data_IF_258841556474
#
_entry.id   IF_258841556474
#
_cell.length_a   1.000
_cell.length_b   1.000
_cell.length_c   1.000
_cell.angle_alpha   90.00
_cell.angle_beta   90.00
_cell.angle_gamma   90.00
#
_symmetry.space_group_name_H-M   'P 1'
#
loop_
_entity.id
_entity.type
_entity.pdbx_description
1 polymer ?
#
# COMPACT_ATOMS: atom_id res chain seq x y z
N UNK A 1 27.75 -1.80 -2.73
CA UNK A 1 26.76 -2.78 -2.80
C UNK A 1 27.23 -3.66 -3.18
N UNK A 2 28.32 -4.87 -3.51
CA UNK A 2 29.33 -5.72 -3.67
C UNK A 2 28.90 -6.21 -2.49
N UNK A 3 29.49 -5.86 -1.66
CA UNK A 3 29.79 -6.36 0.20
C UNK A 3 28.16 -6.95 0.51
N UNK A 4 27.30 -5.80 0.49
CA UNK A 4 25.69 -6.28 0.58
C UNK A 4 25.58 -7.67 -0.15
N UNK A 5 25.53 -8.05 -1.70
CA UNK A 5 25.24 -8.87 -1.82
C UNK A 5 25.88 -10.56 -1.72
N UNK A 6 26.94 -10.05 -1.49
CA UNK A 6 28.33 -11.45 -0.85
C UNK A 6 27.36 -11.62 0.72
N UNK A 7 26.99 -10.90 1.28
CA UNK A 7 26.52 -11.07 2.76
C UNK A 7 25.18 -11.94 2.74
N UNK A 8 23.74 -10.73 1.78
CA UNK A 8 22.91 -11.84 1.08
C UNK A 8 22.62 -13.28 0.91
N UNK A 9 23.94 -13.59 0.09
CA UNK A 9 24.16 -14.75 -0.10
C UNK A 9 24.41 -15.69 0.78
N UNK A 10 25.60 -14.93 1.65
CA UNK A 10 25.86 -16.09 3.08
C UNK A 10 25.11 -16.22 3.64
N UNK A 11 24.17 -15.30 3.95
CA UNK A 11 23.26 -15.54 4.73
C UNK A 11 21.70 -16.39 4.62
N UNK A 12 21.96 -16.61 3.21
CA UNK A 12 20.46 -17.21 2.42
C UNK A 12 19.56 -16.84 1.91
N UNK A 13 20.01 -15.44 2.10
CA UNK A 13 18.82 -14.15 1.62
C UNK A 13 18.62 -14.53 -0.10
N UNK A 14 17.90 -14.16 -0.95
CA UNK A 14 17.19 -14.76 -2.14
C UNK A 14 17.32 -13.00 -2.55
N UNK A 15 18.34 -12.85 -3.79
CA UNK A 15 17.84 -11.03 -4.44
C UNK A 15 18.29 -11.06 -5.50
N UNK A 16 17.80 -10.56 -6.16
CA UNK A 16 18.23 -10.55 -7.69
C UNK A 16 19.32 -9.09 -7.93
N UNK A 17 19.51 -8.82 -8.65
CA UNK A 17 20.60 -7.80 -9.14
C UNK A 17 19.81 -7.26 -10.09
N UNK A 18 19.89 -5.64 -10.14
CA UNK A 18 19.39 -4.63 -11.62
C UNK A 18 18.36 -5.23 -11.92
N UNK A 19 17.61 -5.42 -10.65
CA UNK A 19 15.89 -5.88 -11.24
C UNK A 19 15.19 -4.92 -11.45
N UNK A 20 14.09 -5.17 -12.99
CA UNK A 20 13.02 -4.16 -13.02
C UNK A 20 12.00 -3.49 -12.39
N UNK A 21 11.86 -2.80 -11.97
CA UNK A 21 11.02 -2.09 -10.61
C UNK A 21 9.43 -1.96 -11.16
N UNK A 22 9.73 -1.61 -12.66
CA UNK A 22 8.03 -1.84 -13.24
C UNK A 22 7.45 -3.49 -13.35
N UNK A 23 8.16 -4.35 -13.31
CA UNK A 23 7.59 -5.99 -13.12
C UNK A 23 6.96 -5.56 -11.45
N UNK A 24 7.50 -4.68 -10.76
CA UNK A 24 7.05 -4.78 -9.31
C UNK A 24 5.85 -3.77 -9.01
N UNK A 25 5.41 -3.06 -9.64
CA UNK A 25 4.33 -2.20 -9.48
C UNK A 25 3.13 -1.93 -10.22
N UNK A 26 2.09 -1.94 -9.89
CA UNK A 26 0.59 -1.50 -10.79
C UNK A 26 0.44 -0.64 -11.80
N UNK A 27 1.77 0.13 -11.80
CA UNK A 27 1.83 1.07 -12.79
C UNK A 27 2.19 1.09 -13.78
N UNK A 28 3.14 -0.61 -13.91
CA UNK A 28 4.25 -0.92 -14.77
C UNK A 28 5.41 0.41 -15.34
N UNK A 29 5.87 0.93 -14.61
CA UNK A 29 6.72 2.10 -14.82
C UNK A 29 8.07 2.13 -13.88
N UNK A 30 9.32 1.93 -13.94
CA UNK A 30 10.23 2.27 -13.21
C UNK A 30 11.46 1.41 -13.89
N UNK A 31 12.90 2.51 -13.60
CA UNK A 31 13.65 1.30 -13.69
C UNK A 31 14.49 0.61 -13.40
N UNK A 32 15.58 -0.09 -12.99
CA UNK A 32 15.65 -1.22 -11.91
C UNK A 32 16.54 -0.99 -10.67
N UNK A 33 15.92 -1.41 -9.62
CA UNK A 33 16.94 -1.47 -8.19
C UNK A 33 18.02 -1.98 -8.39
N UNK A 34 19.30 -1.40 -8.18
CA UNK A 34 20.65 -2.51 -7.82
C UNK A 34 20.15 -3.87 -7.21
N UNK A 35 19.68 -3.69 -6.06
CA UNK A 35 19.57 -5.20 -5.43
C UNK A 35 17.50 -4.84 -4.93
N UNK A 36 17.14 -5.93 -5.66
CA UNK A 36 15.99 -6.69 -4.87
C UNK A 36 15.94 -7.40 -4.01
N UNK A 37 16.02 -7.40 -3.04
CA UNK A 37 15.80 -8.54 -2.30
C UNK A 37 14.24 -8.89 -1.74
N UNK A 38 14.71 -10.34 -1.35
CA UNK A 38 13.05 -10.97 -1.25
C UNK A 38 12.98 -12.25 0.40
N UNK A 39 13.11 -11.20 1.27
CA UNK A 39 13.25 -12.03 2.74
C UNK A 39 12.38 -12.70 2.67
N UNK A 40 12.00 -14.35 3.44
CA UNK A 40 10.99 -15.55 3.10
C UNK A 40 10.69 -15.43 5.07
N UNK A 41 11.46 -14.51 5.97
CA UNK A 41 11.04 -14.66 7.43
C UNK A 41 11.31 -13.07 7.59
N UNK A 42 10.79 -12.99 8.66
CA UNK A 42 10.91 -11.36 10.06
C UNK A 42 12.34 -11.50 9.86
N UNK A 43 12.96 -12.32 10.62
CA UNK A 43 14.40 -12.42 11.16
C UNK A 43 15.47 -11.75 9.77
N UNK A 44 15.51 -12.50 8.86
CA UNK A 44 16.18 -12.03 7.25
C UNK A 44 15.76 -10.76 6.71
N UNK A 45 14.25 -10.21 7.19
CA UNK A 45 13.94 -8.86 6.75
C UNK A 45 14.71 -7.68 7.48
N UNK A 46 14.70 -8.42 9.04
CA UNK A 46 15.69 -7.55 10.03
C UNK A 46 16.70 -7.44 9.63
N UNK A 47 17.21 -8.59 9.26
CA UNK A 47 18.63 -8.31 8.63
C UNK A 47 19.28 -7.45 7.19
N UNK A 48 18.37 -8.07 6.48
CA UNK A 48 18.49 -6.85 4.90
C UNK A 48 18.64 -5.30 5.76
N UNK A 49 17.49 -5.15 6.41
CA UNK A 49 17.49 -3.76 6.75
C UNK A 49 18.93 -3.42 7.60
N UNK A 50 19.36 -4.02 8.76
CA UNK A 50 20.10 -3.73 9.63
C UNK A 50 21.77 -4.17 8.45
N UNK A 51 22.10 -4.22 7.51
CA UNK A 51 23.31 -4.66 6.36
C UNK A 51 22.99 -3.06 5.63
N UNK A 52 21.57 -2.91 5.47
CA UNK A 52 21.78 -1.33 4.47
C UNK A 52 22.38 -0.46 5.35
N UNK A 53 21.58 -0.49 6.90
CA UNK A 53 22.06 0.25 7.95
C UNK A 53 23.81 0.50 7.74
N UNK A 54 24.24 -1.05 8.16
CA UNK A 54 25.60 -1.00 8.44
C UNK A 54 26.56 -0.14 7.46
N UNK A 55 25.96 -0.39 6.01
CA UNK A 55 26.95 -0.16 5.22
C UNK A 55 26.43 1.05 4.27
N UNK A 56 25.60 1.73 5.28
CA UNK A 56 25.18 3.24 4.26
C UNK A 56 24.72 3.10 3.34
N UNK A 57 23.66 1.92 2.85
CA UNK A 57 23.09 1.98 1.87
C UNK A 57 21.73 2.19 1.79
N UNK A 58 21.03 2.97 0.85
CA UNK A 58 19.45 3.00 1.02
C UNK A 58 18.78 2.08 0.78
N UNK A 59 17.40 2.16 1.34
CA UNK A 59 16.67 0.75 0.80
C UNK A 59 15.53 1.49 1.10
N UNK A 60 14.22 0.74 0.52
CA UNK A 60 12.73 0.77 -0.04
C UNK A 60 12.10 -0.58 0.63
N UNK A 61 11.03 0.02 1.23
CA UNK A 61 10.21 -1.72 1.83
C UNK A 61 9.17 -1.39 0.49
N UNK A 62 8.75 -2.45 -0.20
CA UNK A 62 8.21 -2.74 -1.38
C UNK A 62 6.67 -3.09 -0.73
N UNK A 63 5.33 -3.08 -0.91
CA UNK A 63 4.48 -4.17 -0.85
C UNK A 63 4.27 -4.25 -2.24
N UNK A 64 2.73 -4.55 -2.32
CA UNK A 64 2.58 -4.59 -3.64
C UNK A 64 2.39 -3.64 -5.33
N UNK A 65 3.38 -2.35 -4.35
CA UNK A 65 3.66 -1.54 -5.24
C UNK A 65 2.55 -0.51 -5.98
N UNK A 66 1.05 -0.50 -5.59
CA UNK A 66 -0.16 0.12 -6.37
C UNK A 66 -0.46 1.30 -5.94
N UNK A 67 0.13 1.79 -5.10
CA UNK A 67 0.58 3.54 -4.81
C UNK A 67 1.58 4.09 -5.34
N UNK A 68 2.68 3.50 -6.26
CA UNK A 68 4.08 3.90 -5.95
C UNK A 68 4.44 4.39 -7.91
N UNK A 69 5.22 4.91 -8.29
CA UNK A 69 5.91 5.38 -9.36
C UNK A 69 7.13 5.50 -9.32
N UNK A 70 8.08 4.68 -9.71
CA UNK A 70 9.50 4.71 -9.97
C UNK A 70 10.06 5.48 -10.65
N UNK A 71 11.20 6.33 -10.40
CA UNK A 71 11.78 7.02 -11.41
C UNK A 71 12.26 6.22 -12.40
N UNK A 72 12.44 6.42 -13.67
CA UNK A 72 12.47 5.79 -15.00
C UNK A 72 14.68 5.20 -14.84
N UNK A 73 15.01 6.23 -14.30
CA UNK A 73 16.36 6.22 -13.67
C UNK A 73 16.90 4.63 -12.99
N UNK A 74 15.51 4.20 -12.13
CA UNK A 74 15.24 2.81 -11.01
C UNK A 74 15.62 3.43 -9.63
N UNK A 75 16.07 2.68 -8.87
CA UNK A 75 16.38 3.11 -7.63
C UNK A 75 17.90 2.41 -6.84
N UNK A 76 19.11 3.22 -6.88
CA UNK A 76 20.23 3.48 -6.43
C UNK A 76 20.05 2.65 -5.05
N UNK A 77 20.19 2.01 -4.57
CA UNK A 77 19.94 0.82 -3.12
C UNK A 77 19.60 -0.25 -3.60
N UNK A 78 18.46 -1.14 -2.30
CA UNK A 78 18.20 -1.55 -1.87
C UNK A 78 16.56 -1.50 -1.95
N UNK A 79 15.67 -2.38 -2.96
CA UNK A 79 14.18 -2.50 -2.76
C UNK A 79 14.23 -3.94 -2.15
N UNK A 80 13.26 -3.80 -0.82
CA UNK A 80 12.74 -4.92 -0.17
C UNK A 80 11.77 -5.14 -0.51
N UNK A 81 11.20 -6.44 -0.53
CA UNK A 81 9.69 -6.83 -1.25
C UNK A 81 9.09 -7.98 -0.14
N UNK A 82 8.14 -7.05 0.89
CA UNK A 82 7.63 -7.28 1.93
C UNK A 82 6.65 -8.60 1.77
N UNK A 83 6.21 -9.11 0.08
CA UNK A 83 5.21 -10.14 -0.07
C UNK A 83 6.52 -11.36 0.05
N UNK A 84 7.47 -11.18 -0.46
CA UNK A 84 8.34 -12.41 -0.21
C UNK A 84 7.89 -12.81 1.02
N UNK A 85 7.66 -12.62 1.76
CA UNK A 85 7.28 -13.29 3.75
C UNK A 85 6.21 -13.87 3.68
N UNK A 86 6.62 -15.18 4.12
CA UNK A 86 6.04 -16.50 4.73
C UNK A 86 5.15 -16.12 5.86
N UNK A 87 4.74 -15.16 6.09
CA UNK A 87 3.96 -14.68 7.04
C UNK A 87 2.22 -15.22 6.78
N UNK A 88 1.47 -15.68 7.93
CA UNK A 88 0.37 -16.67 8.03
C UNK A 88 -0.97 -15.59 8.13
N UNK A 89 -1.52 -16.06 8.51
CA UNK A 89 -2.86 -15.18 9.81
C UNK A 89 -3.53 -16.11 10.79
N UNK A 90 -3.44 -15.55 11.71
CA UNK A 90 -3.64 -15.83 13.10
C UNK A 90 -5.31 -15.37 13.69
N UNK A 91 -5.88 -15.94 13.89
CA UNK A 91 -6.71 -15.97 14.96
C UNK A 91 -7.15 -16.59 16.18
N UNK A 92 -7.81 -14.95 16.93
CA UNK A 92 -8.25 -15.05 18.63
C UNK A 92 -9.25 -15.07 18.95
N UNK A 93 -10.10 -15.89 19.43
CA UNK A 93 -11.90 -15.50 19.80
C UNK A 93 -11.83 -14.86 21.15
N UNK A 94 -13.41 -13.89 21.04
CA UNK A 94 -13.43 -13.31 22.32
C UNK A 94 -12.84 -12.97 22.91
N UNK A 95 -11.78 -11.97 22.08
CA UNK A 95 -11.18 -10.37 22.62
C UNK A 95 -11.83 -9.49 23.10
N UNK A 96 -10.76 -8.84 24.19
CA UNK A 96 -11.31 -8.10 24.86
C UNK A 96 -11.15 -6.36 24.07
N UNK A 97 -11.96 -5.85 23.37
CA UNK A 97 -12.37 -4.33 22.58
C UNK A 97 -12.62 -3.37 23.43
N UNK A 98 -11.72 -2.45 23.18
CA UNK A 98 -11.95 -0.75 23.67
C UNK A 98 -12.91 -0.39 23.60
N UNK A 99 -14.35 -0.02 24.24
CA UNK A 99 -15.57 0.19 23.63
C UNK A 99 -16.42 -0.56 23.32
N UNK A 100 -16.59 -1.57 23.58
CA UNK A 100 -17.30 -2.68 22.98
C UNK A 100 -18.76 -2.49 23.62
N UNK A 101 -19.98 -2.65 23.09
CA UNK A 101 -21.25 -2.29 24.12
C UNK A 101 -21.29 -3.33 24.71
N UNK A 102 -21.98 -3.80 25.98
CA UNK A 102 -22.70 -4.98 26.18
C UNK A 102 -23.26 -6.00 25.35
N UNK A 103 -22.57 -7.25 25.13
CA UNK A 103 -23.14 -7.99 24.39
C UNK A 103 -22.31 -8.29 23.16
N UNK A 104 -20.98 -7.27 22.99
CA UNK A 104 -20.88 -7.11 21.32
C UNK A 104 -19.53 -8.21 21.78
N UNK A 105 -19.16 -9.02 20.67
CA UNK A 105 -17.88 -10.30 20.83
C UNK A 105 -17.46 -9.91 19.35
N UNK A 106 -15.84 -9.60 19.78
CA UNK A 106 -14.75 -8.99 19.10
C UNK A 106 -13.92 -10.59 18.75
N UNK A 107 -13.56 -10.80 17.99
CA UNK A 107 -12.41 -11.86 17.37
C UNK A 107 -11.18 -10.84 16.69
N UNK A 108 -9.97 -11.49 16.92
CA UNK A 108 -8.85 -10.65 16.70
C UNK A 108 -8.23 -11.55 15.43
N UNK A 109 -7.93 -10.72 14.48
CA UNK A 109 -6.82 -11.66 13.47
C UNK A 109 -6.13 -10.92 12.91
N UNK A 110 -4.59 -11.36 13.20
CA UNK A 110 -2.98 -11.27 13.31
C UNK A 110 -3.14 -11.84 11.62
N UNK A 111 -2.11 -10.40 10.84
CA UNK A 111 -2.05 -10.93 9.61
C UNK A 111 -0.54 -10.50 9.58
N UNK A 112 0.33 -11.05 8.64
CA UNK A 112 1.58 -10.24 8.45
C UNK A 112 1.46 -9.03 7.27
N UNK A 113 2.88 -8.16 7.41
CA UNK A 113 2.52 -6.78 6.54
C UNK A 113 3.01 -7.19 5.43
N UNK A 114 3.23 -8.34 4.43
CA UNK A 114 3.50 -8.94 3.28
C UNK A 114 1.94 -9.41 2.96
N UNK A 115 1.38 -9.94 3.43
CA UNK A 115 -0.10 -10.75 2.80
C UNK A 115 -0.79 -9.77 2.16
N UNK A 116 -1.60 -10.20 0.84
CA UNK A 116 -2.60 -9.19 -0.02
C UNK A 116 -3.79 -9.19 1.19
N UNK A 117 -3.82 -7.56 0.80
CA UNK A 117 -5.19 -7.49 1.55
C UNK A 117 -6.62 -8.14 1.38
N UNK A 118 -6.54 -8.45 0.09
CA UNK A 118 -7.71 -9.67 -0.59
C UNK A 118 -7.99 -10.98 0.02
N UNK A 119 -6.42 -11.49 0.17
CA UNK A 119 -6.42 -12.78 1.08
C UNK A 119 -7.00 -12.64 2.77
N UNK A 120 -6.64 -11.35 3.54
CA UNK A 120 -7.02 -10.71 4.72
C UNK A 120 -8.79 -11.16 4.69
N UNK A 121 -9.09 -10.43 3.31
CA UNK A 121 -10.82 -10.26 3.93
C UNK A 121 -11.12 -11.31 3.55
N UNK A 122 -11.15 -12.44 2.73
CA UNK A 122 -11.24 -13.87 2.30
C UNK A 122 -11.17 -14.34 3.55
N UNK A 123 -9.94 -14.23 4.72
CA UNK A 123 -10.11 -15.12 5.65
C UNK A 123 -10.78 -14.62 6.71
N UNK A 124 -11.25 -13.42 6.54
CA UNK A 124 -12.19 -13.20 7.48
C UNK A 124 -13.15 -13.48 7.35
N UNK A 125 -13.73 -13.19 5.94
CA UNK A 125 -15.25 -13.88 5.96
C UNK A 125 -15.56 -15.28 5.89
N UNK A 126 -14.46 -16.41 6.09
CA UNK A 126 -14.26 -17.59 6.20
C UNK A 126 -14.52 -18.27 7.40
N UNK A 127 -14.07 -17.24 8.22
CA UNK A 127 -14.14 -17.11 10.10
C UNK A 127 -15.48 -16.76 10.33
N UNK A 128 -16.31 -16.01 9.06
CA UNK A 128 -17.51 -15.20 9.92
C UNK A 128 -17.13 -13.79 10.31
N UNK A 129 -16.33 -13.10 10.24
CA UNK A 129 -15.90 -11.79 10.85
C UNK A 129 -15.98 -10.83 9.66
N UNK A 130 -16.79 -9.19 10.33
CA UNK A 130 -17.25 -8.78 9.51
C UNK A 130 -16.43 -7.17 9.90
N UNK A 131 -16.12 -6.10 9.24
CA UNK A 131 -15.87 -4.71 9.15
C UNK A 131 -14.58 -4.73 8.09
N UNK A 132 -14.05 -5.70 7.67
CA UNK A 132 -13.06 -5.32 6.15
C UNK A 132 -13.70 -5.52 4.73
N UNK A 133 -14.95 -5.51 4.34
CA UNK A 133 -15.55 -5.69 3.12
C UNK A 133 -14.88 -4.43 2.40
N UNK A 134 -14.98 -3.08 3.15
CA UNK A 134 -14.22 -2.20 2.58
C UNK A 134 -12.82 -2.26 1.64
N UNK A 135 -12.25 -2.86 2.31
CA UNK A 135 -10.85 -2.88 1.78
C UNK A 135 -10.46 -4.65 0.80
N UNK A 136 -11.82 -5.24 0.36
CA UNK A 136 -11.65 -6.31 -0.46
C UNK A 136 -10.89 -6.44 -1.80
N UNK A 137 -11.09 -5.02 -2.15
CA UNK A 137 -10.74 -4.51 -3.97
C UNK A 137 -9.94 -3.63 -3.89
N UNK A 138 -8.86 -3.20 -2.57
CA UNK A 138 -7.89 -2.55 -2.33
C UNK A 138 -6.76 -3.38 -3.28
N UNK A 139 -6.27 -3.26 -4.08
CA UNK A 139 -5.15 -4.08 -4.55
C UNK A 139 -3.14 -3.65 -3.85
N UNK A 140 -3.70 -3.93 -2.17
CA UNK A 140 -2.13 -3.59 -1.21
C UNK A 140 -2.27 -4.24 -0.41
N UNK A 141 -0.83 -4.29 0.00
CA UNK A 141 -0.54 -5.84 1.20
C UNK A 141 -0.96 -4.66 2.60
N UNK A 142 -1.30 -5.93 3.60
CA UNK A 142 -1.86 -5.30 4.86
C UNK A 142 -0.80 -4.22 5.67
N UNK A 143 0.73 -4.40 5.47
CA UNK A 143 1.69 -3.23 5.97
C UNK A 143 1.46 -2.00 4.99
N UNK A 144 1.38 -2.02 3.40
CA UNK A 144 0.86 -1.05 3.01
C UNK A 144 -0.14 -0.53 3.08
N UNK A 145 -1.02 -0.79 3.44
CA UNK A 145 -2.73 -0.54 3.85
C UNK A 145 -2.56 0.35 4.97
N UNK A 146 -2.24 -0.26 6.15
CA UNK A 146 -1.73 0.17 7.38
C UNK A 146 -0.84 1.44 7.41
N UNK A 147 -0.15 1.81 6.29
CA UNK A 147 0.85 2.59 6.38
C UNK A 147 0.12 3.90 5.52
N UNK A 148 -0.77 3.53 4.89
CA UNK A 148 -1.38 4.81 4.12
C UNK A 148 -2.93 4.88 5.01
N UNK A 149 -2.89 4.45 5.97
CA UNK A 149 -4.53 4.39 6.41
C UNK A 149 -5.53 4.46 5.51
N UNK A 150 -5.43 2.98 4.60
CA UNK A 150 -6.07 2.80 3.31
C UNK A 150 -7.51 2.83 3.14
N UNK A 151 -8.53 3.28 2.68
CA UNK A 151 -9.78 3.23 3.02
C UNK A 151 -10.47 3.48 1.75
N UNK A 152 -11.88 2.89 1.08
CA UNK A 152 -12.62 2.54 -0.01
C UNK A 152 -14.20 2.91 1.16
N UNK A 153 -14.84 3.35 0.13
CA UNK A 153 -16.24 3.12 0.13
C UNK A 153 -17.07 3.68 1.82
N UNK A 154 -16.38 4.68 2.66
CA UNK A 154 -16.46 4.94 3.78
C UNK A 154 -16.57 4.08 5.09
N UNK A 155 -15.32 3.35 4.91
CA UNK A 155 -14.56 2.33 5.52
C UNK A 155 -13.19 3.18 5.22
N UNK A 156 -12.14 2.46 6.54
CA UNK A 156 -10.60 2.93 6.33
C UNK A 156 -10.20 1.94 7.77
N UNK A 157 -8.71 1.69 7.50
CA UNK A 157 -7.70 0.76 8.23
C UNK A 157 -7.79 0.59 9.62
N UNK A 158 -7.73 1.94 10.15
CA UNK A 158 -7.87 2.04 11.07
C UNK A 158 -9.47 2.38 12.18
N UNK A 159 -10.90 2.10 11.34
CA UNK A 159 -12.06 1.28 11.58
C UNK A 159 -11.77 0.37 12.36
N UNK A 160 -10.97 -0.70 11.75
CA UNK A 160 -10.75 -2.34 12.91
C UNK A 160 -9.15 -2.17 13.08
N UNK A 161 -8.55 -1.70 12.67
CA UNK A 161 -6.76 -2.00 13.46
C UNK A 161 -6.96 -1.61 14.53
N UNK A 162 -6.01 -3.00 16.24
CA UNK A 162 -6.20 -2.81 17.04
C UNK A 162 -4.96 -2.36 17.28
N UNK A 163 -4.09 -3.34 16.53
CA UNK A 163 -1.65 -3.04 17.36
C UNK A 163 -0.95 -3.05 15.86
N UNK A 164 0.15 -2.94 15.64
CA UNK A 164 0.84 -3.17 14.83
C UNK A 164 2.08 -3.03 15.58
N UNK A 165 2.79 -4.22 14.95
CA UNK A 165 4.13 -4.65 15.25
C UNK A 165 5.12 -4.57 14.50
N UNK A 166 6.14 -3.38 14.84
CA UNK A 166 6.89 -3.21 13.58
C UNK A 166 8.29 -2.88 13.63
N UNK A 167 9.27 -3.01 13.73
CA UNK A 167 10.70 -2.50 13.52
C UNK A 167 11.31 -1.05 13.94
N UNK A 168 11.52 -0.47 14.35
CA UNK A 168 11.94 0.73 14.70
C UNK A 168 13.50 1.01 13.60
N UNK A 169 13.40 2.58 13.66
CA UNK A 169 14.71 2.83 13.31
C UNK A 169 15.60 2.29 14.07
N UNK A 170 15.80 2.03 15.36
CA UNK A 170 16.42 1.61 16.27
C UNK A 170 16.87 0.43 16.20
N UNK A 171 16.42 -0.63 15.44
CA UNK A 171 16.42 -2.06 15.08
C UNK A 171 15.57 -2.72 16.18
N UNK A 172 14.97 -1.78 17.25
CA UNK A 172 13.64 -2.61 18.39
C UNK A 172 12.58 -2.86 17.39
N UNK A 173 12.20 -4.20 17.88
CA UNK A 173 10.81 -4.98 17.52
C UNK A 173 9.33 -4.42 18.99
N UNK A 174 9.13 -3.29 17.93
CA UNK A 174 8.16 -3.15 19.15
C UNK A 174 6.34 -3.04 18.90
N UNK A 175 5.42 -3.24 19.91
CA UNK A 175 3.67 -3.40 19.54
C UNK A 175 3.68 -1.73 19.82
N UNK A 176 2.38 -1.33 18.68
CA UNK A 176 2.52 -0.27 19.54
C UNK A 176 0.09 -0.10 18.65
N UNK A 177 -0.22 0.23 19.87
CA UNK A 177 -1.82 0.32 19.69
C UNK A 177 -2.38 1.35 18.67
N UNK A 178 -3.22 1.13 17.62
CA UNK A 178 -3.66 2.17 16.53
C UNK A 178 -3.58 3.31 17.24
N UNK A 179 -4.20 3.77 18.61
CA UNK A 179 -4.19 5.23 19.01
C UNK A 179 -3.44 6.10 18.79
N UNK A 180 -2.02 5.70 18.94
CA UNK A 180 -0.78 6.37 18.84
C UNK A 180 -0.09 6.16 17.09
N UNK A 181 -1.00 5.23 16.70
CA UNK A 181 0.07 5.37 15.11
C UNK A 181 -0.36 7.01 14.42
N UNK A 182 -1.28 7.90 14.64
CA UNK A 182 -1.75 9.13 13.84
C UNK A 182 -2.27 9.03 12.66
N UNK A 183 -3.59 7.70 12.66
CA UNK A 183 -3.94 7.23 11.71
C UNK A 183 -5.10 8.64 11.01
N UNK A 184 -4.61 8.96 10.02
CA UNK A 184 -5.34 10.13 9.14
C UNK A 184 -5.35 9.81 7.70
N UNK A 185 -6.34 10.66 7.10
CA UNK A 185 -6.32 10.34 5.61
C UNK A 185 -5.31 10.08 4.48
N UNK A 186 -4.60 9.14 4.30
CA UNK A 186 -3.77 8.82 3.57
C UNK A 186 -2.45 9.28 4.57
N UNK A 187 -2.64 8.50 5.82
CA UNK A 187 -1.11 9.01 6.75
C UNK A 187 -1.55 7.83 7.93
N UNK A 188 -0.15 7.79 7.85
CA UNK A 188 0.37 6.57 9.49
C UNK A 188 1.53 7.60 10.05
N UNK A 189 1.61 7.52 11.35
CA UNK A 189 3.28 7.68 12.09
C UNK A 189 4.31 7.16 11.31
N UNK A 190 4.25 5.90 10.35
CA UNK A 190 5.35 4.79 9.63
C UNK A 190 5.61 5.84 8.05
N UNK A 191 5.07 6.96 8.53
CA UNK A 191 5.81 7.83 7.17
C UNK A 191 6.74 9.12 7.59
N UNK A 192 6.32 9.28 8.99
CA UNK A 192 7.64 9.97 9.49
C UNK A 192 8.76 9.16 10.14
N UNK A 193 8.36 8.15 11.08
CA UNK A 193 9.41 7.57 11.64
C UNK A 193 9.94 6.23 11.16
N UNK A 194 9.60 6.29 10.19
CA UNK A 194 10.07 5.17 9.07
C UNK A 194 10.46 3.83 9.42
N UNK A 195 9.10 3.51 10.40
CA UNK A 195 9.18 1.70 10.93
C UNK A 195 9.13 1.49 10.24
N UNK A 196 9.03 -0.44 9.86
CA UNK A 196 8.97 -1.15 8.96
C UNK A 196 7.85 -1.89 9.75
N UNK A 197 6.53 -2.12 9.41
CA UNK A 197 5.57 -2.95 9.75
C UNK A 197 5.72 -4.82 9.68
N UNK A 198 5.46 -5.24 10.60
CA UNK A 198 5.69 -6.64 10.38
C UNK A 198 4.66 -7.21 10.36
N UNK A 199 3.51 -6.81 11.44
CA UNK A 199 2.20 -7.17 11.53
C UNK A 199 1.22 -6.23 11.78
N UNK A 200 0.14 -6.47 11.74
CA UNK A 200 -1.08 -6.13 12.25
C UNK A 200 -2.15 -7.29 12.65
N UNK A 201 -2.72 -6.69 14.09
CA UNK A 201 -4.26 -7.00 14.30
C UNK A 201 -4.80 -6.19 14.34
N UNK A 202 -6.33 -6.92 13.79
CA UNK A 202 -8.13 -6.20 13.70
C UNK A 202 -9.05 -6.48 14.58
N UNK A 203 -9.20 -5.83 15.18
CA UNK A 203 -10.32 -6.10 15.99
C UNK A 203 -11.79 -6.45 14.74
N UNK A 204 -12.57 -7.49 15.02
CA UNK A 204 -13.29 -7.69 13.83
C UNK A 204 -14.89 -8.51 14.66
N UNK A 205 -15.70 -7.88 14.48
CA UNK A 205 -16.94 -8.53 14.72
C UNK A 205 -17.38 -9.76 13.99
N UNK A 206 -18.31 -10.51 14.63
CA UNK A 206 -19.02 -11.95 14.40
C UNK A 206 -20.35 -11.40 13.54
N UNK A 207 -20.34 -11.93 11.91
CA UNK A 207 -21.24 -11.51 11.38
C UNK A 207 -21.90 -12.74 10.57
N UNK A 208 -22.78 -12.24 9.55
CA UNK A 208 -23.75 -13.50 8.66
C UNK A 208 -22.37 -13.49 7.54
N UNK A 209 -22.29 -14.67 7.29
CA UNK A 209 -21.24 -14.59 5.99
C UNK A 209 -21.75 -14.20 5.01
N UNK A 210 -22.84 -14.62 4.60
CA UNK A 210 -23.81 -14.79 3.21
C UNK A 210 -23.47 -12.96 2.61
N UNK A 211 -24.19 -12.09 4.04
CA UNK A 211 -24.08 -10.52 4.43
C UNK A 211 -22.80 -10.19 3.86
N UNK A 212 -21.59 -10.26 4.68
CA UNK A 212 -19.98 -10.07 4.53
C UNK A 212 -19.69 -9.95 2.40
N UNK A 213 -20.57 -11.42 2.08
CA UNK A 213 -19.89 -11.87 0.59
C UNK A 213 -20.82 -11.22 -0.11
N UNK A 214 -21.90 -10.96 0.26
CA UNK A 214 -22.74 -10.46 -0.93
C UNK A 214 -22.51 -8.67 -0.63
N UNK A 215 -21.81 -8.23 0.54
CA UNK A 215 -21.33 -6.60 0.70
C UNK A 215 -19.99 -6.62 -0.14
N UNK A 216 -19.17 -7.27 0.17
CA UNK A 216 -17.61 -7.44 -0.72
C UNK A 216 -17.88 -7.37 -2.35
N UNK A 217 -18.98 -8.38 -2.84
CA UNK A 217 -19.25 -8.57 -4.08
C UNK A 217 -19.90 -7.16 -4.93
N UNK A 218 -20.61 -6.59 -3.64
CA UNK A 218 -21.40 -4.76 -4.41
C UNK A 218 -20.24 -4.32 -4.55
N UNK A 219 -19.15 -4.12 -3.63
CA UNK A 219 -18.03 -2.68 -3.47
C UNK A 219 -17.36 -3.75 -4.80
N UNK A 220 -17.06 -4.61 -4.55
CA UNK A 220 -16.48 -4.90 -5.99
C UNK A 220 -16.44 -4.61 -7.20
N UNK A 221 -18.01 -5.06 -7.46
CA UNK A 221 -18.76 -4.68 -8.81
C UNK A 221 -18.83 -3.03 -8.47
N UNK A 222 -18.76 -2.37 -7.81
CA UNK A 222 -18.52 -1.07 -8.21
C UNK A 222 -17.56 -0.28 -8.21
N UNK A 223 -16.33 -0.89 -8.26
CA UNK A 223 -14.99 -1.07 -8.14
C UNK A 223 -14.93 -1.13 -9.34
N UNK A 224 -14.92 -2.22 -10.20
CA UNK A 224 -14.71 -2.89 -11.63
C UNK A 224 -15.47 -1.65 -12.69
N UNK A 225 -16.65 -1.07 -12.12
CA UNK A 225 -17.40 -0.12 -12.90
C UNK A 225 -17.09 1.06 -12.64
N UNK A 226 -16.39 1.72 -12.45
CA UNK A 226 -16.25 2.84 -12.16
C UNK A 226 -14.63 3.38 -11.94
N UNK A 227 -13.73 1.87 -12.03
CA UNK A 227 -12.44 2.27 -11.71
C UNK A 227 -11.96 1.54 -13.68
N UNK A 228 -9.99 2.63 -13.34
CA UNK A 228 -10.30 1.54 -15.05
C UNK A 228 -8.72 0.38 -14.81
N UNK A 229 -9.77 -0.98 -14.23
CA UNK A 229 -8.52 -1.97 -13.64
C UNK A 229 -7.93 -2.76 -14.78
N UNK A 230 -8.51 -2.54 -16.31
CA UNK A 230 -7.74 -2.99 -16.96
C UNK A 230 -6.47 -2.27 -18.14
N UNK A 231 -6.56 -0.88 -16.96
CA UNK A 231 -4.94 -0.36 -17.28
C UNK A 231 -3.95 -0.14 -16.34
N UNK A 232 -2.86 -0.24 -16.36
CA UNK A 232 -1.69 -0.38 -15.48
C UNK A 232 -1.71 1.31 -15.39
N UNK A 233 -1.91 1.14 -13.65
CA UNK A 233 -1.57 3.04 -12.58
C UNK A 233 -1.69 2.52 -11.09
N UNK A 234 -1.28 3.94 -10.54
CA UNK A 234 -1.16 3.50 -9.23
C UNK A 234 -2.59 3.71 -8.26
N UNK A 235 -3.52 3.61 -8.82
CA UNK A 235 -4.94 4.06 -7.98
C UNK A 235 -4.95 5.35 -8.33
N UNK A 236 -5.61 6.19 -7.35
CA UNK A 236 -6.41 7.62 -7.67
C UNK A 236 -4.83 8.82 -7.66
N UNK A 237 -4.80 9.14 -8.36
CA UNK A 237 -3.19 9.71 -8.48
C UNK A 237 -3.43 11.40 -7.81
N UNK A 238 -4.41 11.61 -7.32
CA UNK A 238 -4.66 13.44 -6.86
C UNK A 238 -5.47 12.54 -5.16
N UNK A 239 -4.81 13.20 -3.94
CA UNK A 239 -5.55 13.42 -3.15
C UNK A 239 -7.07 14.13 -3.25
N UNK A 240 -7.74 13.92 -2.34
CA UNK A 240 -9.22 14.43 -2.31
C UNK A 240 -9.09 15.84 -1.58
N UNK A 241 -9.17 17.28 -2.67
CA UNK A 241 -8.99 18.05 -1.68
C UNK A 241 -10.30 18.31 -0.61
N UNK A 242 -10.40 19.08 0.18
CA UNK A 242 -11.23 19.65 0.89
C UNK A 242 -12.72 20.19 0.22
N UNK A 243 -13.71 19.86 0.22
CA UNK A 243 -15.06 20.23 -0.38
C UNK A 243 -15.35 19.85 -1.58
N UNK A 244 -13.98 19.15 -2.19
CA UNK A 244 -14.22 18.61 -3.36
C UNK A 244 -13.90 17.01 -3.95
N UNK A 245 -14.16 16.46 -5.13
CA UNK A 245 -13.17 15.11 -5.50
C UNK A 245 -12.45 15.71 -6.81
N UNK A 246 -10.87 15.25 -6.13
CA UNK A 246 -10.43 15.55 -7.81
C UNK A 246 -10.72 14.89 -8.57
N UNK A 247 -11.86 13.71 -9.02
CA UNK A 247 -11.95 13.21 -10.65
C UNK A 247 -12.92 14.19 -11.11
N UNK A 248 -13.64 15.20 -10.36
CA UNK A 248 -14.55 16.44 -10.27
C UNK A 248 -14.20 17.52 -11.14
N UNK A 249 -12.96 17.68 -10.58
CA UNK A 249 -12.10 18.78 -11.17
C UNK A 249 -11.10 18.54 -12.40
N UNK A 250 -10.86 17.19 -13.25
CA UNK A 250 -9.67 17.03 -13.87
C UNK A 250 -10.47 16.54 -15.29
N UNK A 251 -10.62 17.13 -16.17
CA UNK A 251 -11.31 16.97 -17.39
C UNK A 251 -10.48 15.39 -18.29
N UNK A 252 -11.49 15.38 -19.26
CA UNK A 252 -10.91 13.86 -20.10
C UNK A 252 -9.51 14.52 -20.79
N UNK A 253 -8.72 13.54 -21.24
CA UNK A 253 -8.13 13.93 -22.53
C UNK A 253 -6.41 14.17 -22.97
N UNK A 254 -6.15 14.43 -20.90
CA UNK A 254 -4.90 14.64 -21.11
C UNK A 254 -3.75 13.69 -21.38
N UNK A 255 -3.20 13.69 -22.15
CA UNK A 255 -1.98 12.70 -22.43
C UNK A 255 -1.00 13.77 -22.44
N UNK A 256 0.37 12.84 -22.00
CA UNK A 256 1.55 13.08 -22.30
C UNK A 256 2.64 12.03 -22.56
N UNK A 257 3.19 11.78 -23.46
CA UNK A 257 3.88 10.62 -23.78
C UNK A 257 2.91 9.41 -23.68
N UNK A 258 3.34 8.49 -23.04
CA UNK A 258 2.53 7.04 -23.18
C UNK A 258 1.42 7.00 -21.78
N UNK A 259 1.83 8.56 -20.92
CA UNK A 259 0.48 8.63 -19.84
C UNK A 259 -0.75 8.91 -20.35
N UNK A 260 -1.55 8.97 -19.78
CA UNK A 260 -3.30 9.64 -20.33
C UNK A 260 -4.03 9.40 -18.76
N UNK A 261 -4.81 10.77 -18.47
CA UNK A 261 -5.89 10.76 -17.64
C UNK A 261 -7.21 9.83 -18.01
N UNK A 262 -7.70 9.03 -17.23
CA UNK A 262 -8.49 7.58 -17.51
C UNK A 262 -9.60 8.65 -17.98
N UNK A 263 -10.43 7.83 -19.23
CA UNK A 263 -11.68 7.75 -19.63
C UNK A 263 -12.58 7.67 -18.80
N UNK A 264 -12.43 6.75 -18.01
CA UNK A 264 -13.17 5.98 -17.06
C UNK A 264 -13.28 6.64 -15.37
N UNK A 265 -12.28 7.43 -15.00
CA UNK A 265 -12.23 8.10 -13.79
C UNK A 265 -11.45 8.83 -14.28
N UNK A 266 -10.99 10.15 -13.93
CA UNK A 266 -10.16 11.39 -14.18
C UNK A 266 -9.64 11.51 -13.14
N UNK A 267 -9.95 10.89 -11.90
CA UNK A 267 -8.83 10.84 -10.73
C UNK A 267 -7.53 9.45 -10.97
N UNK A 268 -7.21 9.37 -12.09
CA UNK A 268 -6.56 7.70 -12.67
C UNK A 268 -5.60 8.61 -13.60
N UNK A 269 -4.27 8.45 -13.40
CA UNK A 269 -3.43 8.51 -14.44
C UNK A 269 -3.52 6.97 -14.61
N UNK A 270 -3.55 6.67 -15.86
CA UNK A 270 -3.21 5.03 -16.65
C UNK A 270 -2.06 5.07 -18.00
N UNK A 271 -1.17 4.21 -17.40
CA UNK A 271 -0.53 3.78 -18.67
C UNK A 271 -0.69 3.47 -20.00
N UNK A 272 -1.00 3.80 -21.20
CA UNK A 272 -1.39 3.49 -22.12
C UNK A 272 -0.44 2.46 -22.81
N UNK A 273 0.78 2.42 -22.30
CA UNK A 273 1.83 1.72 -22.86
C UNK A 273 3.15 2.31 -23.33
N UNK A 274 4.48 1.90 -22.89
CA UNK A 274 5.51 2.70 -22.95
C UNK A 274 5.41 4.03 -22.00
N UNK A 275 5.17 4.50 -21.28
CA UNK A 275 4.52 6.09 -20.28
C UNK A 275 5.97 5.75 -19.07
N UNK A 276 6.54 6.40 -19.16
CA UNK A 276 7.57 6.84 -18.11
C UNK A 276 7.43 7.37 -16.88
N UNK A 277 8.26 7.72 -15.76
CA UNK A 277 7.82 8.44 -14.69
C UNK A 277 8.14 9.73 -14.91
N UNK A 278 8.72 10.33 -16.17
CA UNK A 278 8.80 12.18 -16.37
C UNK A 278 7.47 11.80 -17.24
N UNK A 279 6.60 11.12 -17.97
CA UNK A 279 5.39 11.40 -18.58
C UNK A 279 4.73 12.02 -17.35
N UNK A 280 4.41 10.58 -16.61
CA UNK A 280 3.22 10.88 -15.44
C UNK A 280 3.61 12.08 -15.04
N UNK A 281 4.63 12.78 -14.44
CA UNK A 281 4.88 13.69 -13.24
C UNK A 281 4.38 14.86 -14.38
N UNK A 282 5.03 15.20 -15.65
CA UNK A 282 4.48 16.16 -16.25
C UNK A 282 3.35 16.49 -16.43
N UNK A 283 2.17 15.28 -16.88
CA UNK A 283 1.33 15.12 -17.05
C UNK A 283 0.17 15.72 -15.51
N UNK A 284 0.93 15.34 -14.33
CA UNK A 284 0.12 15.80 -13.07
C UNK A 284 0.45 17.09 -13.11
N UNK A 285 1.44 17.30 -13.28
CA UNK A 285 2.10 19.09 -12.88
C UNK A 285 1.35 19.68 -14.39
N UNK A 286 0.71 19.31 -15.24
CA UNK A 286 -0.34 20.27 -16.28
C UNK A 286 -1.77 19.91 -15.99
N UNK A 287 -1.92 19.24 -15.29
CA UNK A 287 -3.60 18.88 -14.77
C UNK A 287 -3.62 19.88 -13.26
N UNK A 288 -2.28 19.50 -12.72
CA UNK A 288 -2.37 20.67 -10.88
C UNK A 288 -2.63 22.32 -11.69
N UNK A 289 -1.86 22.69 -12.76
CA UNK A 289 -1.86 23.72 -13.01
C UNK A 289 -3.53 24.51 -13.66
N UNK A 290 -3.91 23.96 -14.69
CA UNK A 290 -5.15 23.70 -15.16
C UNK A 290 -6.33 24.18 -14.26
N UNK A 291 -6.32 22.85 -13.68
CA UNK A 291 -7.22 23.07 -12.14
C UNK A 291 -7.39 24.33 -11.03
N UNK A 292 -5.96 24.18 -10.76
CA UNK A 292 -5.31 25.87 -10.07
C UNK A 292 -6.21 26.89 -10.70
N UNK A 293 -5.87 26.98 -11.70
CA UNK A 293 -6.30 28.15 -12.91
C UNK A 293 -8.05 27.98 -13.06
N UNK A 294 -8.44 27.61 -13.24
CA UNK A 294 -9.87 26.97 -13.41
C UNK A 294 -11.12 27.43 -12.59
N UNK A 295 -10.48 26.59 -11.16
CA UNK A 295 -10.95 26.15 -9.90
C UNK A 295 -10.70 26.91 -8.70
N UNK A 296 -8.95 27.33 -8.91
CA UNK A 296 -8.49 27.52 -7.41
C UNK A 296 -8.05 26.02 -6.88
N UNK A 297 -8.59 25.09 -6.88
CA UNK A 297 -7.71 23.79 -5.83
C UNK A 297 -6.48 23.54 -6.66
N UNK A 298 -5.83 23.20 -5.34
CA UNK A 298 -4.62 23.03 -6.05
C UNK A 298 -4.43 21.47 -5.26
N UNK A 299 -4.43 20.70 -6.44
CA UNK A 299 -4.26 19.10 -6.08
C UNK A 299 -2.93 18.84 -5.50
N UNK A 300 -3.30 17.78 -4.81
CA UNK A 300 -1.94 17.22 -3.98
C UNK A 300 -1.83 15.75 -4.63
N UNK A 301 -0.72 15.18 -4.96
CA UNK A 301 -0.30 13.84 -5.26
C UNK A 301 -0.52 13.32 -4.42
N UNK A 302 -1.37 11.88 -4.70
CA UNK A 302 -1.84 11.02 -3.57
C UNK A 302 -0.60 9.83 -3.67
N UNK A 303 -0.17 9.56 -5.45
CA UNK A 303 0.49 8.33 -5.69
C UNK A 303 1.94 8.74 -4.51
N UNK A 304 3.12 8.19 -4.40
CA UNK A 304 4.27 7.96 -4.39
C UNK A 304 5.47 7.80 -5.16
N UNK A 305 6.04 9.13 -5.19
CA UNK A 305 7.25 8.92 -6.43
C UNK A 305 8.68 8.56 -5.99
N UNK A 306 8.90 7.17 -5.84
CA UNK A 306 10.35 6.93 -5.66
C UNK A 306 11.29 7.25 -6.45
N UNK A 307 12.44 8.42 -5.83
CA UNK A 307 13.47 8.52 -6.72
C UNK A 307 14.73 7.58 -6.36
N UNK A 308 15.74 7.83 -7.19
CA UNK A 308 16.84 7.46 -7.39
C UNK A 308 17.70 7.27 -6.65
#
# INVERSE_FOLDING_TARGET
>A
MERLKQQLQAEGIAYRADEPLAAHCTFKIGGPADVFALPETEEQLCRVIALCKEQGVKYYLLGNGSNILFEDAGYRGVVIDTMALKMGIGFLEQVAHPGAAPGEVYDAVVAGAGLKLSSLCTAALENSLTGLEFAYGIPGTVGGAVYMNAGAYGGEMKDVLQSVRYLTQDGDIVEAEAAVLDLSYRHSIFEENGGCILSAQFHLKRGDPDAIKARMNELMAKRVEKQPLDKPSAGSTFKRPAGAFAAALIDRGFRHGGAAVSEKHCGFVVNLGGATCADVLALCDEVRAIVKEQTGFDLEKEIRVVKA
#
